data_IF_061024932783
#
_entry.id   IF_061024932783
#
_cell.length_a   1.000
_cell.length_b   1.000
_cell.length_c   1.000
_cell.angle_alpha   90.00
_cell.angle_beta   90.00
_cell.angle_gamma   90.00
#
_symmetry.space_group_name_H-M   'P 1'
#
loop_
_entity.id
_entity.type
_entity.pdbx_description
1 polymer ?
#
# COMPACT_ATOMS: atom_id res chain seq x y z
N UNK A 1 -56.04 4.34 -16.78
CA UNK A 1 -55.49 3.81 -17.93
C UNK A 1 -54.18 2.75 -17.48
N UNK A 2 -53.72 1.72 -17.21
CA UNK A 2 -53.46 1.24 -17.72
C UNK A 2 -51.65 1.12 -18.19
N UNK A 3 -50.35 0.41 -17.14
CA UNK A 3 -49.70 0.39 -17.51
C UNK A 3 -49.02 -0.14 -15.58
N UNK A 4 -47.99 -0.85 -15.78
CA UNK A 4 -47.25 -1.21 -14.41
C UNK A 4 -47.72 -2.60 -13.81
N UNK A 5 -49.25 -3.23 -14.12
CA UNK A 5 -49.62 -5.25 -13.41
C UNK A 5 -48.84 -5.92 -13.80
N UNK A 6 -47.92 -5.58 -14.70
CA UNK A 6 -46.72 -7.02 -15.88
C UNK A 6 -46.06 -7.16 -15.55
N UNK A 7 -45.14 -6.54 -14.81
CA UNK A 7 -43.80 -6.73 -14.30
C UNK A 7 -43.97 -7.66 -12.81
N UNK A 8 -45.27 -7.91 -12.01
CA UNK A 8 -45.36 -8.59 -11.05
C UNK A 8 -45.33 -9.87 -11.34
N UNK A 9 -46.16 -10.00 -12.80
CA UNK A 9 -46.61 -11.92 -13.07
C UNK A 9 -45.69 -12.48 -13.41
N UNK A 10 -44.46 -11.83 -13.87
CA UNK A 10 -43.00 -12.34 -14.49
C UNK A 10 -42.14 -13.29 -13.53
N UNK A 11 -42.19 -12.75 -12.76
CA UNK A 11 -41.44 -13.56 -11.64
C UNK A 11 -42.40 -15.08 -10.82
N UNK A 12 -43.48 -15.04 -11.00
CA UNK A 12 -44.34 -15.98 -10.78
C UNK A 12 -43.92 -17.47 -11.61
N UNK A 13 -43.56 -17.38 -12.54
CA UNK A 13 -43.44 -18.59 -13.44
C UNK A 13 -41.84 -19.41 -13.21
N UNK A 14 -41.09 -19.29 -12.23
CA UNK A 14 -39.55 -20.20 -12.11
C UNK A 14 -40.19 -20.73 -10.85
N UNK A 15 -40.70 -20.10 -9.60
CA UNK A 15 -41.47 -21.02 -8.77
C UNK A 15 -42.11 -22.49 -9.33
N UNK A 16 -43.02 -22.53 -9.82
CA UNK A 16 -43.72 -23.48 -9.92
C UNK A 16 -43.14 -24.70 -10.58
N UNK A 17 -42.01 -24.95 -10.81
CA UNK A 17 -41.01 -25.84 -11.26
C UNK A 17 -40.45 -26.80 -9.90
N UNK A 18 -40.35 -26.17 -8.63
CA UNK A 18 -39.84 -26.57 -7.29
C UNK A 18 -40.85 -27.36 -6.38
N UNK A 19 -42.69 -27.45 -7.27
CA UNK A 19 -43.55 -28.43 -6.31
C UNK A 19 -43.89 -29.71 -6.61
N UNK A 20 -43.29 -29.93 -7.23
CA UNK A 20 -43.21 -31.65 -7.17
C UNK A 20 -42.61 -32.74 -6.26
N UNK A 21 -42.68 -32.87 -5.50
CA UNK A 21 -42.14 -33.97 -4.69
C UNK A 21 -43.34 -34.64 -3.53
N UNK A 22 -43.93 -36.24 -3.53
CA UNK A 22 -44.95 -36.92 -3.04
C UNK A 22 -44.66 -36.54 -1.25
N UNK A 23 -45.78 -36.57 -1.14
CA UNK A 23 -46.02 -36.75 0.78
C UNK A 23 -45.33 -38.47 0.87
N UNK A 24 -44.50 -38.62 2.11
CA UNK A 24 -44.79 -39.90 2.85
C UNK A 24 -44.92 -39.07 4.04
N UNK A 25 -45.84 -39.61 5.24
CA UNK A 25 -46.14 -38.40 6.23
C UNK A 25 -44.87 -39.58 7.32
N UNK A 26 -44.66 -37.90 7.53
CA UNK A 26 -43.31 -38.00 8.88
C UNK A 26 -43.52 -37.80 10.26
N UNK A 27 -43.64 -38.36 11.50
CA UNK A 27 -44.15 -38.13 12.86
C UNK A 27 -44.01 -36.80 13.19
N UNK A 28 -44.94 -35.96 13.34
CA UNK A 28 -45.05 -34.74 14.42
C UNK A 28 -43.84 -35.23 16.32
N UNK A 29 -43.35 -35.05 16.25
CA UNK A 29 -42.79 -34.57 17.83
C UNK A 29 -43.51 -33.48 18.60
N UNK A 30 -43.54 -33.91 19.48
CA UNK A 30 -43.86 -33.29 20.42
C UNK A 30 -43.22 -32.28 21.02
N UNK A 31 -43.38 -31.13 20.99
CA UNK A 31 -42.73 -30.15 22.13
C UNK A 31 -43.19 -29.59 23.35
N UNK A 32 -42.49 -30.51 24.40
CA UNK A 32 -43.30 -30.00 25.88
C UNK A 32 -42.77 -28.74 26.18
N UNK A 33 -43.22 -27.36 26.43
CA UNK A 33 -42.96 -26.39 26.24
C UNK A 33 -42.52 -26.58 28.61
N UNK A 34 -40.87 -26.22 28.54
CA UNK A 34 -40.29 -25.91 29.72
C UNK A 34 -40.73 -24.83 30.01
N UNK A 35 -42.18 -24.19 30.57
CA UNK A 35 -41.81 -23.40 31.45
C UNK A 35 -41.28 -24.08 33.26
N UNK A 36 -40.30 -23.84 33.58
CA UNK A 36 -39.63 -24.72 34.85
C UNK A 36 -39.58 -23.09 35.85
N UNK A 37 -40.97 -22.74 36.59
CA UNK A 37 -41.16 -22.02 37.39
C UNK A 37 -40.16 -22.61 38.73
N UNK A 38 -39.14 -21.75 39.17
CA UNK A 38 -38.17 -22.13 40.37
C UNK A 38 -39.45 -22.55 41.22
N UNK A 39 -39.89 -23.68 41.28
CA UNK A 39 -39.94 -24.37 42.90
C UNK A 39 -38.78 -24.37 43.91
N UNK A 40 -38.62 -23.70 45.17
CA UNK A 40 -37.89 -23.92 46.22
C UNK A 40 -38.25 -25.19 46.53
N UNK A 41 -37.26 -26.04 45.91
CA UNK A 41 -36.62 -27.44 46.47
C UNK A 41 -35.81 -27.14 47.73
N UNK A 42 -36.01 -27.35 48.90
CA UNK A 42 -35.09 -27.31 50.38
C UNK A 42 -33.64 -27.13 49.77
N UNK A 43 -32.90 -26.94 50.63
CA UNK A 43 -31.61 -26.40 50.74
C UNK A 43 -31.56 -27.37 51.55
N UNK A 44 -30.24 -28.31 51.05
CA UNK A 44 -29.29 -29.39 52.38
C UNK A 44 -29.60 -29.99 53.48
N UNK A 45 -30.07 -31.36 52.80
CA UNK A 45 -29.57 -32.34 53.61
C UNK A 45 -28.32 -32.10 53.52
N UNK A 46 -27.18 -32.48 54.60
CA UNK A 46 -25.85 -32.65 54.38
C UNK A 46 -25.69 -33.98 54.22
N UNK A 47 -25.90 -34.64 53.30
CA UNK A 47 -25.37 -36.02 52.45
C UNK A 47 -24.17 -35.78 53.01
N UNK A 48 -23.30 -36.92 54.00
CA UNK A 48 -22.36 -37.12 54.14
C UNK A 48 -21.01 -37.78 53.35
N UNK A 49 -21.12 -37.77 51.71
CA UNK A 49 -20.72 -38.87 50.65
C UNK A 49 -19.56 -38.68 50.73
N UNK A 50 -18.49 -38.06 51.79
CA UNK A 50 -17.50 -38.07 52.13
C UNK A 50 -16.63 -39.15 52.05
N UNK A 51 -17.55 -40.27 52.25
CA UNK A 51 -16.89 -41.27 52.86
C UNK A 51 -17.28 -42.80 52.19
N UNK A 52 -17.80 -42.64 51.14
CA UNK A 52 -18.12 -43.38 49.81
C UNK A 52 -17.30 -43.55 48.95
N UNK A 53 -16.64 -44.37 48.80
CA UNK A 53 -15.93 -45.13 47.93
C UNK A 53 -16.04 -44.78 46.51
N UNK A 54 -16.82 -44.87 46.17
CA UNK A 54 -17.43 -44.94 44.50
C UNK A 54 -17.92 -43.36 44.19
N UNK A 55 -18.16 -42.58 44.91
CA UNK A 55 -18.00 -41.27 44.82
C UNK A 55 -16.56 -40.58 44.91
N UNK A 56 -15.42 -41.05 46.03
CA UNK A 56 -14.65 -40.72 46.08
C UNK A 56 -13.47 -40.82 44.60
N UNK A 57 -13.97 -42.38 44.00
CA UNK A 57 -13.32 -42.41 42.50
C UNK A 57 -13.56 -41.30 41.74
N UNK A 58 -15.02 -41.13 41.41
CA UNK A 58 -15.74 -40.14 40.49
C UNK A 58 -14.62 -38.90 41.06
N UNK A 59 -14.85 -38.17 42.02
CA UNK A 59 -14.14 -36.76 42.29
C UNK A 59 -12.94 -36.58 41.64
N UNK A 60 -11.92 -37.75 42.20
CA UNK A 60 -10.55 -38.02 42.01
C UNK A 60 -10.20 -37.87 40.64
N UNK A 61 -11.68 -38.84 39.72
CA UNK A 61 -11.34 -38.65 38.64
C UNK A 61 -11.94 -37.87 37.51
N UNK A 62 -12.43 -36.33 38.24
CA UNK A 62 -13.25 -35.01 37.90
C UNK A 62 -12.23 -33.74 38.47
N UNK A 63 -11.09 -33.89 39.56
CA UNK A 63 -9.55 -33.20 39.71
C UNK A 63 -8.95 -33.33 38.52
N UNK A 64 -8.56 -34.79 38.31
CA UNK A 64 -7.42 -35.00 37.32
C UNK A 64 -7.73 -34.46 35.97
N UNK A 65 -9.16 -34.55 35.27
CA UNK A 65 -9.59 -33.99 34.04
C UNK A 65 -9.64 -32.88 34.29
N UNK A 66 -9.85 -32.19 35.29
CA UNK A 66 -10.13 -30.80 35.61
C UNK A 66 -8.53 -29.74 35.52
N UNK A 67 -7.66 -30.73 36.40
CA UNK A 67 -6.33 -29.90 36.16
C UNK A 67 -5.67 -30.19 34.80
N UNK A 68 -5.86 -31.27 34.19
CA UNK A 68 -5.59 -31.76 32.71
C UNK A 68 -5.82 -30.68 31.81
N UNK A 69 -7.14 -30.19 32.34
CA UNK A 69 -7.25 -28.90 31.10
C UNK A 69 -7.26 -27.96 31.17
N UNK A 70 -7.00 -27.51 32.80
CA UNK A 70 -6.58 -26.17 33.22
C UNK A 70 -4.89 -25.72 32.86
N UNK A 71 -4.16 -27.04 33.18
CA UNK A 71 -2.70 -27.04 32.47
C UNK A 71 -2.64 -26.61 30.91
N UNK A 72 -3.67 -26.72 29.99
CA UNK A 72 -3.92 -27.06 28.45
C UNK A 72 -4.27 -25.58 28.30
N UNK A 73 -5.43 -25.48 28.96
CA UNK A 73 -6.15 -23.74 28.65
C UNK A 73 -4.42 -22.51 29.09
N UNK A 74 -3.80 -23.21 30.38
CA UNK A 74 -2.25 -22.19 30.33
C UNK A 74 -1.89 -21.87 29.33
N UNK A 75 -1.03 -23.41 28.91
CA UNK A 75 0.06 -23.15 27.85
C UNK A 75 -0.77 -22.77 26.53
N UNK A 76 -2.12 -22.76 26.25
CA UNK A 76 -2.45 -22.33 24.65
C UNK A 76 -2.58 -21.10 25.10
N UNK A 77 -3.23 -20.30 26.42
CA UNK A 77 -3.47 -18.73 26.79
C UNK A 77 -1.75 -18.26 26.89
N UNK A 78 -0.61 -18.76 27.58
CA UNK A 78 0.91 -18.55 26.92
C UNK A 78 1.31 -18.20 25.92
N UNK A 79 1.14 -19.21 24.95
CA UNK A 79 0.96 -19.03 23.71
C UNK A 79 0.84 -18.49 22.44
N UNK A 80 -0.59 -17.93 23.31
CA UNK A 80 -1.32 -16.96 22.40
C UNK A 80 -0.69 -15.72 22.65
N UNK A 81 -0.24 -15.58 23.94
CA UNK A 81 -0.25 -14.24 24.64
C UNK A 81 1.16 -13.83 24.32
N UNK A 82 2.28 -15.07 23.54
CA UNK A 82 3.72 -14.65 23.52
C UNK A 82 3.41 -14.00 21.56
N UNK A 83 2.74 -14.87 20.78
CA UNK A 83 2.29 -14.18 19.92
C UNK A 83 1.87 -13.06 19.64
N UNK A 84 0.62 -12.54 20.28
CA UNK A 84 0.70 -11.04 20.54
C UNK A 84 1.48 -10.15 20.65
N UNK A 85 2.41 -10.61 21.79
CA UNK A 85 3.39 -10.06 22.09
C UNK A 85 4.47 -9.45 20.96
N UNK A 86 4.59 -10.53 20.67
CA UNK A 86 5.67 -10.74 19.16
C UNK A 86 5.43 -9.77 17.91
N UNK A 87 3.84 -10.16 17.84
CA UNK A 87 3.15 -8.92 16.67
C UNK A 87 3.36 -7.34 16.81
N UNK A 88 3.04 -7.47 17.87
CA UNK A 88 3.09 -5.95 18.57
C UNK A 88 4.47 -5.13 18.75
N UNK A 89 5.15 -5.81 19.18
CA UNK A 89 6.70 -5.64 19.02
C UNK A 89 7.34 -5.45 17.69
N UNK A 90 6.75 -6.12 16.63
CA UNK A 90 7.11 -6.07 14.94
C UNK A 90 6.46 -4.44 14.46
N UNK A 91 5.13 -4.63 15.21
CA UNK A 91 4.49 -3.43 14.49
C UNK A 91 4.87 -1.90 15.18
N UNK A 92 5.24 -2.04 16.21
CA UNK A 92 5.93 -1.04 16.81
C UNK A 92 7.41 -0.42 16.33
N UNK A 93 8.04 -1.76 15.91
CA UNK A 93 9.29 -1.42 15.34
C UNK A 93 9.36 -0.92 13.85
N UNK A 94 8.41 -0.99 13.28
CA UNK A 94 8.01 -0.36 11.77
C UNK A 94 7.61 0.84 12.04
N UNK A 95 6.65 1.28 13.49
CA UNK A 95 6.20 2.43 13.41
C UNK A 95 7.29 3.22 13.53
N UNK A 96 7.81 2.86 14.46
CA UNK A 96 9.62 3.52 15.15
C UNK A 96 10.74 3.81 13.93
N UNK A 97 10.61 3.26 13.44
CA UNK A 97 11.57 3.29 11.77
C UNK A 97 10.63 3.82 10.84
N UNK A 98 9.46 3.84 10.73
CA UNK A 98 8.68 4.71 9.68
C UNK A 98 9.09 6.50 10.31
N UNK A 99 8.87 7.00 11.37
CA UNK A 99 9.04 8.18 12.64
C UNK A 99 10.13 8.81 11.99
N UNK A 100 11.27 7.79 12.24
CA UNK A 100 12.61 8.22 11.61
C UNK A 100 12.79 8.79 10.23
N UNK A 101 12.23 7.45 9.34
CA UNK A 101 12.41 8.19 8.34
C UNK A 101 11.83 9.39 7.93
N UNK A 102 10.07 9.65 8.39
CA UNK A 102 9.78 10.67 7.87
C UNK A 102 10.00 12.39 9.06
N UNK A 103 10.82 11.92 10.21
CA UNK A 103 11.40 13.28 10.43
C UNK A 103 13.02 13.69 9.77
N UNK A 104 13.46 12.11 9.42
CA UNK A 104 15.26 12.70 8.27
C UNK A 104 14.75 13.46 7.52
N UNK A 105 13.07 12.79 6.22
CA UNK A 105 13.05 13.72 5.13
C UNK A 105 11.95 15.12 5.59
N UNK A 106 11.88 15.37 6.63
CA UNK A 106 11.13 16.80 6.69
C UNK A 106 12.45 17.83 7.33
N UNK A 107 13.42 17.45 7.62
CA UNK A 107 14.56 17.93 7.88
C UNK A 107 15.30 18.14 6.82
N UNK A 108 15.55 17.33 5.96
CA UNK A 108 15.58 17.49 4.83
C UNK A 108 15.64 18.29 4.01
N UNK A 109 14.27 18.14 3.94
CA UNK A 109 12.85 19.59 3.09
C UNK A 109 12.91 21.02 3.58
N UNK A 110 13.26 20.60 5.05
CA UNK A 110 13.18 22.13 5.42
C UNK A 110 14.53 22.64 5.68
N UNK A 111 15.81 22.13 5.10
CA UNK A 111 16.85 22.57 4.95
C UNK A 111 16.60 23.49 3.30
N UNK A 112 16.28 22.38 2.57
CA UNK A 112 16.09 22.50 1.20
C UNK A 112 15.46 23.99 0.84
N UNK A 113 14.27 24.33 1.91
CA UNK A 113 13.17 25.37 1.02
C UNK A 113 14.00 26.57 1.74
N UNK A 114 14.82 26.59 2.70
CA UNK A 114 15.98 27.63 3.60
C UNK A 114 16.85 28.31 2.52
N UNK A 115 17.05 27.56 1.13
CA UNK A 115 18.06 27.53 -0.12
C UNK A 115 17.01 28.21 -1.01
N UNK A 116 16.17 28.11 -0.77
CA UNK A 116 15.19 28.97 -1.88
C UNK A 116 14.29 29.87 -2.10
N UNK A 117 14.30 30.28 -0.57
CA UNK A 117 13.41 31.66 -0.53
C UNK A 117 14.24 32.79 0.27
N UNK A 118 14.76 34.03 -0.63
CA UNK A 118 14.42 34.94 -0.10
C UNK A 118 14.91 36.57 -1.25
N UNK A 119 16.77 35.74 -1.87
CA UNK A 119 16.77 36.82 -2.92
C UNK A 119 17.07 36.32 -4.18
N UNK A 120 16.67 35.72 -4.51
CA UNK A 120 17.12 35.24 -6.33
C UNK A 120 15.75 35.07 -6.97
N UNK A 121 14.52 35.18 -6.94
CA UNK A 121 13.69 35.51 -7.27
C UNK A 121 12.93 37.17 -7.76
N UNK A 122 13.29 37.96 -8.66
CA UNK A 122 12.60 39.10 -9.16
C UNK A 122 10.93 39.11 -9.22
N UNK A 123 10.39 40.31 -8.22
CA UNK A 123 9.26 40.07 -7.95
C UNK A 123 8.47 40.69 -9.13
N UNK A 124 7.51 39.63 -9.59
CA UNK A 124 6.52 40.07 -10.81
C UNK A 124 5.57 40.28 -10.10
N UNK A 125 5.08 42.25 -10.24
CA UNK A 125 3.47 42.44 -9.43
C UNK A 125 1.93 41.86 -10.96
N UNK A 126 1.56 40.98 -10.19
CA UNK A 126 0.20 40.71 -10.57
C UNK A 126 -0.85 41.07 -9.57
N UNK A 127 -1.49 41.60 -9.71
CA UNK A 127 -2.74 42.02 -8.74
C UNK A 127 -4.01 40.79 -8.59
N UNK A 128 -4.03 41.04 -7.20
CA UNK A 128 -5.39 40.24 -6.99
C UNK A 128 -5.50 39.13 -7.10
N UNK A 129 -5.45 37.97 -6.12
CA UNK A 129 -5.67 36.78 -5.90
C UNK A 129 -6.60 35.81 -5.26
N UNK A 130 -6.68 34.91 -6.27
CA UNK A 130 -7.88 33.88 -6.15
C UNK A 130 -8.55 33.43 -4.93
N UNK A 131 -7.72 33.69 -3.56
CA UNK A 131 -8.15 33.45 -1.85
C UNK A 131 -9.72 34.46 -1.87
N UNK A 132 -9.50 35.63 -2.22
CA UNK A 132 -10.64 36.63 -2.11
C UNK A 132 -12.16 35.69 -2.77
N UNK A 133 -11.97 35.08 -3.70
CA UNK A 133 -12.93 34.48 -4.69
C UNK A 133 -13.36 33.18 -3.63
N UNK A 134 -12.93 32.22 -3.53
CA UNK A 134 -12.86 31.39 -2.48
C UNK A 134 -13.96 31.62 -1.06
N UNK A 135 -13.65 32.65 -0.39
CA UNK A 135 -14.03 32.52 1.03
C UNK A 135 -15.05 33.22 0.55
N UNK A 136 -15.71 33.81 -0.30
CA UNK A 136 -17.39 34.56 -0.37
C UNK A 136 -18.48 33.21 -1.18
N UNK A 137 -17.55 32.06 -1.27
CA UNK A 137 -18.42 31.43 -2.17
C UNK A 137 -18.99 30.64 -1.04
N UNK A 138 -17.92 30.29 -0.23
CA UNK A 138 -18.04 29.29 1.08
C UNK A 138 -18.71 29.24 2.02
N UNK A 139 -18.95 30.32 2.36
CA UNK A 139 -19.91 31.22 3.15
C UNK A 139 -21.65 31.11 2.76
N UNK A 140 -21.92 31.06 0.97
CA UNK A 140 -22.96 30.75 0.78
C UNK A 140 -23.79 29.58 0.96
N UNK A 141 -22.84 28.64 1.17
CA UNK A 141 -23.04 26.49 1.33
C UNK A 141 -23.72 26.73 2.86
N UNK A 142 -23.41 27.63 4.00
CA UNK A 142 -23.57 27.12 5.14
C UNK A 142 -24.60 27.83 5.62
N UNK A 143 -25.39 28.46 4.67
CA UNK A 143 -26.72 29.58 5.08
C UNK A 143 -28.14 28.14 5.04
N UNK A 144 -27.81 27.53 4.37
CA UNK A 144 -29.44 25.96 4.24
C UNK A 144 -29.25 24.85 4.98
N UNK A 145 -28.68 25.45 5.93
CA UNK A 145 -28.96 24.13 7.36
C UNK A 145 -29.77 24.66 8.36
N UNK A 146 -30.02 25.71 8.21
CA UNK A 146 -31.44 26.05 9.67
C UNK A 146 -32.99 25.52 9.01
N UNK A 147 -32.55 24.23 9.65
CA UNK A 147 -34.08 23.25 10.13
C UNK A 147 -34.24 22.41 9.14
N UNK A 148 -34.72 21.47 9.77
CA UNK A 148 -35.51 20.32 8.92
C UNK A 148 -34.82 18.86 9.00
N UNK A 149 -34.86 18.05 10.08
CA UNK A 149 -35.12 16.76 10.58
C UNK A 149 -34.38 15.69 9.15
N UNK A 150 -33.20 15.62 8.91
CA UNK A 150 -32.91 13.97 8.27
C UNK A 150 -31.25 13.39 8.86
N UNK A 151 -31.95 12.13 8.98
CA UNK A 151 -30.57 11.22 9.79
C UNK A 151 -29.61 11.04 9.21
N UNK A 152 -28.48 11.95 9.91
CA UNK A 152 -26.79 11.23 9.72
C UNK A 152 -26.58 10.26 9.73
N UNK A 153 -27.02 9.83 8.65
CA UNK A 153 -25.99 7.95 8.47
C UNK A 153 -25.31 7.90 6.97
N UNK A 154 -25.21 9.30 6.11
CA UNK A 154 -24.61 9.15 4.67
C UNK A 154 -23.78 9.66 4.63
N UNK A 155 -23.50 11.02 5.63
CA UNK A 155 -22.38 12.74 5.73
C UNK A 155 -21.07 11.44 6.13
N UNK A 156 -21.10 10.44 6.61
CA UNK A 156 -20.00 10.03 7.69
C UNK A 156 -18.90 8.89 6.29
N UNK A 157 -19.63 8.15 5.39
CA UNK A 157 -18.92 7.87 4.19
C UNK A 157 -18.63 8.36 3.88
N UNK A 158 -19.37 9.74 2.97
CA UNK A 158 -18.91 10.02 2.12
C UNK A 158 -17.73 10.84 2.10
N UNK A 159 -17.67 11.20 3.29
CA UNK A 159 -15.89 12.34 3.60
C UNK A 159 -14.82 11.24 3.66
N UNK A 160 -14.74 10.06 4.05
CA UNK A 160 -13.53 8.86 4.22
C UNK A 160 -13.47 8.54 2.85
N UNK A 161 -14.88 7.99 1.61
CA UNK A 161 -14.55 7.74 0.69
C UNK A 161 -13.93 8.51 -0.14
N UNK A 162 -14.13 9.93 -0.05
CA UNK A 162 -13.85 11.06 -0.65
C UNK A 162 -12.09 11.20 -0.91
N UNK A 163 -11.62 11.28 0.44
CA UNK A 163 -10.50 11.09 0.92
C UNK A 163 -9.90 10.13 0.50
N UNK A 164 -10.20 9.08 0.65
CA UNK A 164 -9.81 7.75 -0.28
C UNK A 164 -9.80 7.51 -1.60
N UNK A 165 -10.25 8.10 -2.14
CA UNK A 165 -10.52 8.64 -3.66
C UNK A 165 -9.65 9.39 -4.32
N UNK A 166 -8.90 10.04 -3.61
CA UNK A 166 -7.74 10.88 -3.65
C UNK A 166 -6.57 10.77 -3.38
N UNK A 167 -6.62 9.85 -2.09
CA UNK A 167 -5.15 9.99 -1.33
C UNK A 167 -4.89 8.57 -2.10
N UNK A 168 -5.52 7.55 -2.47
CA UNK A 168 -4.96 5.92 -2.59
C UNK A 168 -4.38 6.20 -3.79
N UNK A 169 -4.77 6.96 -5.28
CA UNK A 169 -4.44 7.09 -6.30
C UNK A 169 -2.98 8.03 -6.13
N UNK A 170 -3.26 8.75 -5.55
CA UNK A 170 -1.82 9.62 -5.17
C UNK A 170 -0.80 8.84 -4.80
N UNK A 171 -1.23 8.33 -4.02
CA UNK A 171 0.15 6.88 -3.10
C UNK A 171 0.71 6.28 -3.92
N UNK A 172 -0.31 5.46 -4.69
CA UNK A 172 0.25 4.75 -5.62
C UNK A 172 1.21 5.72 -7.12
N UNK A 173 0.81 6.42 -7.54
CA UNK A 173 1.80 7.34 -8.14
C UNK A 173 3.01 7.66 -8.06
N UNK A 174 2.73 8.03 -6.50
CA UNK A 174 4.02 8.57 -5.86
C UNK A 174 5.14 7.23 -5.69
N UNK A 175 4.29 5.90 -5.85
CA UNK A 175 5.08 4.69 -5.47
C UNK A 175 5.64 4.14 -7.12
N UNK A 176 4.83 4.56 -7.95
CA UNK A 176 5.67 4.18 -9.28
C UNK A 176 6.36 5.12 -9.67
N UNK A 177 6.74 6.39 -9.54
CA UNK A 177 7.82 7.53 -9.47
C UNK A 177 8.99 7.15 -8.98
N UNK A 178 8.91 6.60 -7.67
CA UNK A 178 10.20 6.08 -7.27
C UNK A 178 10.37 5.18 -7.78
N UNK A 179 9.71 3.66 -8.36
CA UNK A 179 10.16 2.51 -9.30
C UNK A 179 10.76 2.59 -10.63
N UNK A 180 10.16 3.71 -11.03
CA UNK A 180 10.38 4.07 -12.30
C UNK A 180 11.77 4.71 -12.06
N UNK A 181 12.29 5.65 -11.42
CA UNK A 181 13.80 6.30 -10.74
C UNK A 181 14.58 5.32 -10.17
N UNK A 182 14.33 4.33 -9.78
CA UNK A 182 15.21 3.41 -9.26
C UNK A 182 15.29 2.73 -10.71
N UNK A 183 14.67 2.04 -11.84
CA UNK A 183 15.15 1.43 -12.99
C UNK A 183 15.68 2.35 -13.86
N UNK A 184 15.08 3.50 -14.01
CA UNK A 184 16.38 4.48 -14.57
C UNK A 184 17.51 5.11 -14.46
N UNK A 185 17.92 4.71 -12.69
CA UNK A 185 19.07 4.75 -12.77
C UNK A 185 20.10 3.75 -13.01
N UNK A 186 19.33 2.32 -12.67
CA UNK A 186 20.08 1.05 -12.96
C UNK A 186 20.35 1.17 -14.72
N UNK A 187 19.24 1.47 -15.38
CA UNK A 187 19.49 1.13 -16.61
C UNK A 187 20.45 2.15 -17.36
N UNK A 188 20.45 3.32 -16.70
CA UNK A 188 21.46 5.03 -16.80
C UNK A 188 22.78 4.87 -16.40
N UNK A 189 22.91 3.71 -15.41
CA UNK A 189 24.17 3.28 -15.50
C UNK A 189 24.67 2.25 -15.86
N UNK A 190 24.31 1.18 -16.35
CA UNK A 190 24.40 0.68 -17.41
C UNK A 190 24.91 1.01 -18.74
N UNK A 191 24.20 1.91 -19.71
CA UNK A 191 24.46 3.08 -20.10
C UNK A 191 25.86 3.56 -20.36
N UNK A 192 26.16 4.32 -19.01
CA UNK A 192 27.29 4.92 -18.48
C UNK A 192 28.51 3.69 -18.45
N UNK A 193 28.37 2.65 -17.99
CA UNK A 193 29.66 1.92 -17.54
C UNK A 193 29.67 1.63 -19.03
N UNK A 194 28.93 1.11 -19.91
CA UNK A 194 29.55 0.67 -21.42
C UNK A 194 30.16 1.17 -21.99
N UNK A 195 29.73 3.12 -21.99
CA UNK A 195 30.37 4.18 -22.52
C UNK A 195 31.35 4.10 -22.15
N UNK A 196 31.86 4.39 -20.79
CA UNK A 196 33.43 4.19 -19.94
C UNK A 196 34.09 2.86 -20.60
N UNK A 197 33.44 2.01 -20.64
CA UNK A 197 34.30 0.85 -20.73
C UNK A 197 35.01 0.72 -22.28
N UNK A 198 33.79 1.18 -23.36
CA UNK A 198 34.24 1.41 -24.59
C UNK A 198 35.30 2.59 -25.17
N UNK A 199 34.89 3.28 -24.63
CA UNK A 199 35.99 4.56 -24.42
C UNK A 199 36.92 4.53 -24.24
N UNK A 200 37.47 3.56 -22.88
CA UNK A 200 38.60 3.89 -22.24
C UNK A 200 39.04 2.28 -23.24
N UNK A 201 38.42 1.34 -23.95
CA UNK A 201 39.03 0.18 -24.00
C UNK A 201 39.94 1.11 -25.81
N UNK A 202 39.20 1.93 -26.37
CA UNK A 202 39.79 2.74 -27.12
C UNK A 202 40.88 4.02 -27.47
N UNK A 203 40.85 4.70 -26.46
CA UNK A 203 41.77 5.72 -25.77
C UNK A 203 42.87 5.04 -24.90
N UNK A 204 42.58 3.77 -24.09
CA UNK A 204 43.68 3.22 -23.70
C UNK A 204 43.99 1.79 -23.96
N UNK A 205 44.87 1.61 -25.14
CA UNK A 205 44.98 0.18 -25.29
C UNK A 205 45.15 -0.80 -24.20
N UNK A 206 45.07 -1.92 -25.28
CA UNK A 206 44.85 -3.33 -24.17
C UNK A 206 46.14 -3.61 -23.67
N UNK A 207 47.23 -2.98 -24.41
CA UNK A 207 48.84 -3.50 -24.65
C UNK A 207 49.25 -3.01 -23.24
N UNK A 208 48.88 -1.41 -22.72
CA UNK A 208 49.39 -0.66 -22.21
C UNK A 208 48.68 -1.16 -20.69
N UNK A 209 47.19 -1.55 -20.42
CA UNK A 209 46.64 -1.87 -19.17
C UNK A 209 45.92 -3.61 -19.55
N UNK A 210 46.66 -4.05 -19.59
CA UNK A 210 45.97 -5.94 -20.28
C UNK A 210 44.47 -6.38 -19.00
N UNK A 211 44.95 -5.76 -17.82
CA UNK A 211 43.68 -6.19 -16.96
C UNK A 211 42.60 -4.88 -16.53
N UNK A 212 42.80 -4.37 -17.48
CA UNK A 212 41.69 -2.86 -17.44
C UNK A 212 40.17 -3.68 -17.52
N UNK A 213 39.75 -4.44 -18.34
CA UNK A 213 38.45 -5.22 -18.27
C UNK A 213 37.94 -5.81 -17.01
N UNK A 214 39.17 -6.55 -17.02
CA UNK A 214 39.31 -6.69 -15.39
C UNK A 214 38.62 -6.00 -13.76
N UNK A 215 39.17 -4.74 -14.08
CA UNK A 215 39.17 -4.01 -13.13
C UNK A 215 38.16 -3.15 -13.49
N UNK A 216 37.48 -3.16 -14.91
CA UNK A 216 36.11 -2.13 -15.04
C UNK A 216 35.10 -2.96 -14.44
N UNK A 217 34.88 -4.33 -14.66
CA UNK A 217 34.29 -5.36 -13.95
C UNK A 217 33.89 -4.89 -12.57
N UNK A 218 35.19 -4.63 -11.69
CA UNK A 218 35.10 -4.98 -10.26
C UNK A 218 34.46 -3.21 -9.71
N UNK A 219 34.08 -2.47 -10.80
CA UNK A 219 33.34 -1.08 -10.80
C UNK A 219 32.43 -0.89 -10.33
N UNK A 220 31.32 -0.65 -9.90
CA UNK A 220 29.34 -0.92 -10.07
C UNK A 220 29.01 0.31 -10.63
N UNK A 221 29.45 1.61 -10.73
CA UNK A 221 29.37 2.87 -10.90
C UNK A 221 30.12 3.46 -11.68
N UNK A 222 29.77 3.98 -12.95
CA UNK A 222 30.81 4.74 -14.05
C UNK A 222 31.30 5.61 -13.06
N UNK A 223 30.97 6.92 -12.34
CA UNK A 223 31.26 7.83 -11.54
C UNK A 223 32.46 7.29 -10.84
N UNK A 224 32.53 6.29 -10.35
CA UNK A 224 33.57 5.55 -9.69
C UNK A 224 35.27 5.13 -10.98
N UNK A 225 34.84 5.15 -11.85
CA UNK A 225 35.93 4.66 -12.95
C UNK A 225 37.48 5.72 -12.43
N UNK A 226 37.14 7.07 -11.97
CA UNK A 226 38.35 7.76 -11.24
C UNK A 226 39.11 7.09 -10.63
N UNK A 227 38.79 6.01 -9.81
CA UNK A 227 39.69 5.02 -8.65
C UNK A 227 40.73 3.92 -9.36
N UNK A 228 40.46 4.47 -11.29
CA UNK A 228 41.36 3.53 -11.48
C UNK A 228 42.74 4.48 -12.17
N UNK A 229 42.92 5.79 -11.81
CA UNK A 229 43.74 6.82 -12.27
C UNK A 229 45.30 6.76 -11.36
N UNK A 230 45.29 5.85 -9.86
CA UNK A 230 46.49 5.81 -9.29
C UNK A 230 46.57 4.28 -9.92
N UNK A 231 46.16 3.36 -10.37
CA UNK A 231 46.94 1.99 -11.19
C UNK A 231 47.44 2.66 -12.40
N UNK A 232 46.60 3.41 -13.04
CA UNK A 232 46.72 3.85 -14.73
C UNK A 232 48.07 4.60 -14.30
N UNK A 233 48.38 5.21 -13.51
CA UNK A 233 49.67 5.98 -13.80
C UNK A 233 50.13 5.13 -12.47
N UNK A 234 50.70 4.44 -12.13
CA UNK A 234 51.58 3.75 -11.07
C UNK A 234 52.07 2.76 -12.42
N UNK A 235 51.51 2.40 -13.38
CA UNK A 235 51.70 1.32 -14.51
C UNK A 235 52.30 2.26 -15.89
N UNK A 236 51.97 3.06 -15.88
CA UNK A 236 52.43 4.13 -16.52
C UNK A 236 54.04 4.50 -16.01
N UNK A 237 54.50 4.99 -15.16
CA UNK A 237 55.56 5.38 -13.90
C UNK A 237 56.03 3.99 -13.91
N UNK A 238 55.67 2.84 -13.67
CA UNK A 238 56.61 1.90 -13.97
C UNK A 238 57.29 1.19 -15.13
N UNK A 239 56.17 1.19 -16.02
CA UNK A 239 56.92 0.77 -17.53
C UNK A 239 57.67 2.08 -18.44
N UNK A 240 57.04 3.14 -18.06
CA UNK A 240 57.77 4.43 -18.49
C UNK A 240 59.02 5.25 -17.58
N UNK A 241 59.28 4.81 -17.06
CA UNK A 241 60.64 5.28 -15.77
C UNK A 241 62.22 4.77 -17.05
N UNK A 242 61.57 3.90 -17.80
CA UNK A 242 62.91 2.91 -18.47
C UNK A 242 62.99 3.34 -20.08
N UNK A 243 62.24 4.81 -20.09
CA UNK A 243 62.85 5.62 -21.64
C UNK A 243 61.57 5.00 -22.47
N UNK A 244 60.47 5.15 -22.32
CA UNK A 244 59.41 5.16 -23.43
C UNK A 244 59.76 6.53 -24.71
N UNK A 245 60.54 6.16 -25.09
CA UNK A 245 61.09 6.82 -26.03
C UNK A 245 61.07 6.27 -27.29
N UNK A 246 59.50 6.32 -28.09
CA UNK A 246 59.63 5.55 -29.10
C UNK A 246 58.74 4.71 -29.93
N UNK A 247 58.15 3.49 -28.66
CA UNK A 247 57.34 2.87 -28.68
C UNK A 247 55.66 3.31 -29.34
N UNK A 248 55.12 3.39 -30.57
CA UNK A 248 54.22 3.87 -31.13
C UNK A 248 52.46 3.95 -30.04
N UNK A 249 53.01 2.92 -29.48
CA UNK A 249 51.50 2.72 -28.75
C UNK A 249 51.77 3.74 -27.13
N UNK A 250 52.48 4.29 -26.75
CA UNK A 250 52.82 4.80 -25.57
C UNK A 250 52.65 6.16 -25.63
N UNK A 251 53.37 6.51 -27.27
CA UNK A 251 53.13 8.07 -27.70
C UNK A 251 51.54 8.27 -27.97
N UNK A 252 50.33 7.15 -28.70
CA UNK A 252 49.02 7.73 -28.52
C UNK A 252 48.12 7.85 -27.15
N UNK A 253 48.89 6.87 -26.63
CA UNK A 253 48.11 6.66 -24.85
C UNK A 253 48.60 8.25 -24.25
N UNK A 254 50.03 8.77 -24.38
CA UNK A 254 50.06 10.25 -23.64
C UNK A 254 49.61 11.14 -24.43
N UNK A 255 49.25 11.46 -26.26
CA UNK A 255 48.19 12.15 -26.72
C UNK A 255 46.69 12.33 -25.93
N UNK A 256 46.12 10.68 -25.89
CA UNK A 256 44.82 10.48 -25.64
C UNK A 256 44.58 11.32 -24.28
N UNK A 257 45.59 10.84 -23.44
CA UNK A 257 44.84 11.10 -21.61
C UNK A 257 45.69 12.37 -21.17
N UNK A 258 46.74 13.30 -22.76
CA UNK A 258 46.55 14.57 -22.63
C UNK A 258 47.72 14.93 -21.36
N UNK A 259 48.85 14.11 -21.51
CA UNK A 259 50.33 13.81 -20.96
C UNK A 259 50.87 14.48 -21.84
N UNK A 260 50.83 14.40 -23.27
CA UNK A 260 51.92 15.34 -24.08
C UNK A 260 50.84 15.98 -24.71
N UNK A 261 50.87 17.82 -24.24
CA UNK A 261 49.62 18.03 -25.53
C UNK A 261 50.37 19.21 -26.24
N UNK A 262 50.00 18.74 -28.02
CA UNK A 262 50.70 20.22 -28.95
C UNK A 262 49.98 21.63 -28.45
N UNK A 263 50.84 22.51 -28.48
CA UNK A 263 50.27 23.86 -28.31
C UNK A 263 50.18 24.29 -29.68
N UNK A 264 49.65 25.36 -30.36
CA UNK A 264 48.81 26.16 -31.28
C UNK A 264 50.06 26.64 -32.03
N UNK A 265 51.24 27.00 -30.77
CA UNK A 265 52.44 27.44 -31.75
C UNK A 265 53.27 26.35 -32.43
N UNK A 266 52.94 24.60 -31.99
CA UNK A 266 53.59 23.82 -32.27
C UNK A 266 54.37 23.06 -31.41
N UNK A 267 54.84 23.72 -30.04
CA UNK A 267 55.69 23.46 -29.07
C UNK A 267 54.16 22.06 -28.57
N UNK A 268 55.62 21.11 -27.40
CA UNK A 268 55.02 20.03 -26.86
C UNK A 268 54.70 20.47 -25.30
N UNK A 269 53.94 20.55 -24.81
CA UNK A 269 53.22 21.09 -23.53
C UNK A 269 53.48 19.60 -22.90
N UNK A 270 54.02 19.17 -21.68
CA UNK A 270 53.94 18.24 -20.72
C UNK A 270 53.55 18.05 -19.56
N UNK A 271 52.56 17.42 -19.42
CA UNK A 271 52.29 17.64 -17.88
C UNK A 271 52.02 16.52 -17.03
N UNK A 272 52.39 16.84 -15.90
CA UNK A 272 52.55 15.34 -14.79
C UNK A 272 51.63 14.28 -15.44
N UNK A 273 51.79 12.67 -15.00
CA UNK A 273 50.78 11.87 -15.37
C UNK A 273 49.68 11.33 -14.55
N UNK A 274 50.03 11.52 -13.42
CA UNK A 274 48.82 12.07 -12.01
C UNK A 274 47.83 13.09 -12.40
N UNK A 275 47.91 14.33 -13.32
CA UNK A 275 47.17 15.31 -13.31
C UNK A 275 46.89 14.85 -14.58
N UNK A 276 47.25 14.55 -15.54
CA UNK A 276 46.74 14.19 -17.03
C UNK A 276 45.75 13.20 -16.93
N UNK A 277 46.02 12.22 -16.60
CA UNK A 277 45.42 10.88 -16.00
C UNK A 277 43.77 11.16 -15.44
N UNK A 278 44.28 12.09 -14.41
CA UNK A 278 42.60 12.67 -13.49
C UNK A 278 41.83 13.23 -14.16
N UNK A 279 42.03 14.42 -15.29
CA UNK A 279 41.79 15.09 -15.78
C UNK A 279 40.63 14.16 -17.10
N UNK A 280 41.53 13.33 -17.39
CA UNK A 280 41.18 12.40 -18.86
C UNK A 280 40.15 11.73 -18.21
N UNK A 281 40.24 11.04 -17.02
CA UNK A 281 39.06 10.25 -16.37
C UNK A 281 37.83 11.38 -15.79
N UNK A 282 38.10 12.08 -15.44
CA UNK A 282 36.74 13.02 -14.91
C UNK A 282 36.00 13.55 -16.39
N UNK A 283 36.75 13.52 -17.39
CA UNK A 283 36.25 14.16 -18.58
C UNK A 283 35.39 13.07 -19.09
N UNK A 284 35.97 11.22 -19.34
CA UNK A 284 35.57 10.61 -19.07
C UNK A 284 34.29 10.17 -18.23
N UNK A 285 34.12 10.21 -17.16
CA UNK A 285 33.07 9.83 -16.58
C UNK A 285 31.59 11.48 -16.85
N UNK A 286 32.41 12.66 -17.47
CA UNK A 286 31.02 14.05 -17.11
C UNK A 286 30.60 13.57 -18.93
N UNK A 287 31.31 13.11 -19.84
CA UNK A 287 30.45 12.07 -21.21
C UNK A 287 29.95 10.88 -20.57
N UNK A 288 29.94 9.66 -19.87
CA UNK A 288 29.36 8.94 -19.51
C UNK A 288 27.92 9.47 -19.03
N UNK A 289 28.51 10.59 -18.04
CA UNK A 289 27.25 11.11 -17.05
C UNK A 289 26.08 11.55 -18.09
N UNK A 290 26.56 11.81 -19.20
CA UNK A 290 25.45 12.72 -20.13
C UNK A 290 24.93 11.00 -20.77
N UNK A 291 25.62 10.32 -21.14
CA UNK A 291 24.53 9.19 -21.59
C UNK A 291 23.70 8.29 -20.77
N UNK A 292 24.07 8.53 -19.94
CA UNK A 292 23.91 7.96 -18.57
C UNK A 292 22.32 8.72 -17.93
N UNK A 293 22.68 10.39 -17.90
CA UNK A 293 21.31 11.12 -17.61
C UNK A 293 20.09 10.79 -18.93
N UNK A 294 21.08 10.66 -20.19
CA UNK A 294 19.65 10.65 -21.36
C UNK A 294 18.74 9.74 -21.01
N UNK A 295 19.41 8.53 -21.10
CA UNK A 295 18.84 6.46 -20.92
C UNK A 295 17.93 6.64 -19.40
N UNK A 296 18.51 7.42 -18.26
CA UNK A 296 17.81 7.27 -16.89
C UNK A 296 16.45 8.49 -17.46
N UNK A 297 16.90 9.29 -18.38
CA UNK A 297 15.42 10.54 -18.15
C UNK A 297 14.26 9.22 -19.50
N UNK A 298 14.63 8.80 -20.03
CA UNK A 298 13.98 8.14 -21.58
C UNK A 298 13.41 7.02 -20.69
N UNK A 299 14.25 6.27 -19.51
CA UNK A 299 13.46 5.37 -19.26
C UNK A 299 12.62 5.54 -18.11
N UNK A 300 12.85 6.83 -17.01
CA UNK A 300 11.97 7.25 -16.44
C UNK A 300 10.17 7.52 -17.02
N UNK A 301 10.62 8.08 -18.25
CA UNK A 301 9.54 8.76 -19.18
C UNK A 301 8.76 7.43 -19.68
N UNK A 302 9.14 6.14 -20.20
CA UNK A 302 8.86 5.18 -20.70
C UNK A 302 7.83 4.18 -19.46
N UNK A 303 8.51 4.37 -18.15
CA UNK A 303 8.29 3.52 -16.91
C UNK A 303 6.92 4.07 -15.73
N UNK A 304 7.37 5.17 -16.05
CA UNK A 304 6.39 5.81 -15.23
C UNK A 304 5.09 5.87 -15.42
N UNK A 305 4.30 5.96 -17.06
CA UNK A 305 3.00 5.65 -16.91
C UNK A 305 2.76 4.23 -16.75
N UNK A 306 3.52 3.27 -16.96
CA UNK A 306 3.52 1.72 -16.59
C UNK A 306 3.43 1.59 -15.22
N UNK A 307 3.76 1.62 -14.51
CA UNK A 307 3.78 1.90 -12.97
C UNK A 307 2.82 2.49 -12.62
N UNK A 308 2.66 3.51 -12.68
CA UNK A 308 1.21 4.28 -12.45
C UNK A 308 0.35 3.72 -12.66
N UNK A 309 -0.31 2.98 -13.69
CA UNK A 309 -1.08 2.34 -14.10
C UNK A 309 -1.11 1.01 -13.55
N UNK A 310 -0.68 0.20 -13.28
CA UNK A 310 0.16 -1.20 -12.62
C UNK A 310 -0.89 -0.83 -10.66
N UNK A 311 -0.12 0.61 -10.30
CA UNK A 311 -0.65 0.74 -9.23
C UNK A 311 -1.85 1.13 -9.25
N UNK A 312 -2.29 1.87 -9.73
CA UNK A 312 -3.52 2.55 -9.67
C UNK A 312 -4.49 1.17 -9.89
N UNK A 313 -4.60 0.48 -10.88
CA UNK A 313 -5.73 -0.93 -10.90
C UNK A 313 -5.13 -2.09 -9.68
N UNK A 314 -4.19 -1.66 -8.70
CA UNK A 314 -4.04 -2.88 -7.98
C UNK A 314 -4.89 -2.01 -6.80
N UNK A 315 -5.08 -0.56 -6.71
CA UNK A 315 -5.80 -0.31 -5.44
C UNK A 315 -7.03 -0.40 -5.87
N UNK A 316 -7.41 0.12 -7.50
CA UNK A 316 -8.98 -0.72 -7.77
C UNK A 316 -9.30 -1.34 -7.65
N UNK A 317 -8.63 -2.66 -7.69
CA UNK A 317 -8.87 -4.01 -7.60
C UNK A 317 -9.20 -4.51 -5.74
N UNK A 318 -8.36 -3.71 -5.29
CA UNK A 318 -8.56 -4.09 -3.66
C UNK A 318 -9.55 -3.47 -3.38
N UNK A 319 -9.80 -2.47 -4.10
CA UNK A 319 -11.39 -1.88 -3.08
C UNK A 319 -12.86 -2.33 -4.16
N UNK A 320 -12.34 -3.11 -5.13
CA UNK A 320 -13.33 -3.19 -5.70
C UNK A 320 -14.33 -4.68 -4.82
N UNK A 321 -13.35 -5.45 -3.98
CA UNK A 321 -13.04 -6.52 -2.96
C UNK A 321 -14.34 -5.69 -2.11
N UNK A 322 -13.89 -4.57 -1.24
CA UNK A 322 -14.47 -3.94 -0.07
C UNK A 322 -16.02 -3.42 -1.20
N UNK A 323 -15.99 -3.19 -1.67
CA UNK A 323 -17.37 -2.62 -2.35
C UNK A 323 -18.28 -3.63 -2.41
N UNK A 324 -18.13 -5.06 -3.03
CA UNK A 324 -18.86 -5.67 -2.85
C UNK A 324 -19.50 -6.21 -1.77
N UNK A 325 -18.84 -6.37 -0.46
CA UNK A 325 -18.94 -6.46 0.94
C UNK A 325 -19.51 -5.34 1.39
N UNK A 326 -19.54 -4.43 1.03
CA UNK A 326 -20.51 -2.95 1.47
C UNK A 326 -21.79 -3.20 0.63
N UNK A 327 -22.13 -3.22 -0.67
CA UNK A 327 -23.37 -3.74 -0.96
C UNK A 327 -24.46 -5.07 -0.67
N UNK A 328 -23.16 -6.02 -0.17
CA UNK A 328 -24.30 -7.24 0.33
C UNK A 328 -24.82 -6.58 1.34
N UNK A 329 -24.04 -5.77 2.40
CA UNK A 329 -24.64 -5.60 3.73
C UNK A 329 -25.48 -4.46 3.71
N UNK A 330 -25.46 -3.73 2.65
CA UNK A 330 -26.98 -2.60 2.35
C UNK A 330 -27.57 -3.97 1.85
N UNK A 331 -27.73 -4.50 1.00
CA UNK A 331 -29.05 -5.35 0.22
C UNK A 331 -29.66 -6.41 1.54
N UNK A 332 -28.76 -7.06 2.42
CA UNK A 332 -29.39 -7.48 3.45
C UNK A 332 -30.19 -6.30 4.49
N UNK A 333 -29.41 -5.38 4.71
CA UNK A 333 -30.53 -4.79 5.39
C UNK A 333 -31.71 -3.73 4.82
N UNK A 334 -31.78 -3.91 3.62
CA UNK A 334 -32.93 -3.29 2.72
C UNK A 334 -33.90 -4.55 3.01
N UNK A 335 -33.21 -5.51 2.77
CA UNK A 335 -34.43 -7.22 2.83
C UNK A 335 -35.12 -7.02 4.39
N UNK A 336 -33.65 -6.98 5.46
CA UNK A 336 -34.57 -6.97 6.51
C UNK A 336 -36.18 -6.20 6.82
N UNK A 337 -35.62 -4.54 6.39
CA UNK A 337 -36.35 -3.64 6.28
C UNK A 337 -37.69 -4.09 5.70
N UNK A 338 -37.75 -4.37 4.35
CA UNK A 338 -38.81 -4.87 3.54
C UNK A 338 -39.70 -6.53 4.11
N UNK A 339 -39.11 -7.32 4.95
CA UNK A 339 -39.76 -8.24 5.75
C UNK A 339 -40.32 -7.16 6.66
N UNK A 340 -39.74 -6.34 7.90
CA UNK A 340 -40.38 -5.20 8.73
C UNK A 340 -41.75 -5.24 8.69
N UNK A 341 -41.45 -4.49 7.23
CA UNK A 341 -42.51 -3.34 6.22
C UNK A 341 -43.70 -4.52 6.40
N UNK A 342 -43.73 -5.92 5.84
CA UNK A 342 -44.84 -6.45 5.49
C UNK A 342 -45.38 -7.16 6.36
N UNK A 343 -44.77 -7.68 7.75
CA UNK A 343 -44.90 -7.86 8.70
C UNK A 343 -45.95 -7.17 9.54
N UNK A 344 -45.43 -5.94 9.86
CA UNK A 344 -46.00 -4.52 9.86
C UNK A 344 -47.90 -4.61 9.22
N UNK A 345 -47.27 -4.38 7.76
CA UNK A 345 -49.04 -4.23 7.05
C UNK A 345 -49.85 -5.56 7.19
N UNK A 346 -49.45 -6.55 7.40
CA UNK A 346 -50.27 -7.70 8.31
C UNK A 346 -51.00 -7.44 9.01
N UNK A 347 -49.78 -7.07 10.41
CA UNK A 347 -50.13 -6.92 11.63
C UNK A 347 -51.58 -5.92 11.78
N UNK A 348 -51.23 -4.79 11.00
CA UNK A 348 -51.59 -3.53 10.89
C UNK A 348 -53.26 -4.25 10.40
N UNK A 349 -52.74 -4.65 9.58
CA UNK A 349 -54.49 -5.15 8.53
C UNK A 349 -55.41 -5.94 9.50
N UNK A 350 -54.87 -6.94 9.95
CA UNK A 350 -55.10 -7.86 11.27
C UNK A 350 -55.95 -7.05 12.49
N UNK A 351 -54.89 -6.17 13.06
CA UNK A 351 -55.67 -5.06 13.59
C UNK A 351 -56.97 -4.41 13.60
N UNK A 352 -57.09 -3.67 12.52
CA UNK A 352 -57.90 -3.39 12.09
C UNK A 352 -59.28 -3.92 11.68
N UNK A 353 -59.14 -5.44 11.16
CA UNK A 353 -60.38 -6.31 11.25
C UNK A 353 -61.05 -6.55 12.21
N UNK A 354 -60.08 -6.65 13.40
CA UNK A 354 -60.32 -6.75 14.73
C UNK A 354 -61.69 -5.54 15.41
N UNK A 355 -60.99 -4.58 15.16
CA UNK A 355 -61.75 -3.22 15.85
C UNK A 355 -63.44 -3.09 14.89
N UNK A 356 -62.87 -3.65 13.54
CA UNK A 356 -64.69 -3.48 13.12
C UNK A 356 -65.64 -4.51 13.23
N UNK A 357 -64.78 -5.67 13.79
CA UNK A 357 -65.85 -7.02 14.41
C UNK A 357 -66.08 -6.41 15.90
N UNK A 358 -65.40 -5.86 16.48
CA UNK A 358 -66.24 -5.14 17.90
C UNK A 358 -67.20 -4.08 17.74
N UNK A 359 -66.74 -3.12 16.60
CA UNK A 359 -68.00 -2.35 16.68
C UNK A 359 -69.27 -2.34 15.84
N UNK A 360 -69.43 -4.15 15.49
CA UNK A 360 -70.24 -5.00 14.71
C UNK A 360 -71.13 -5.59 16.29
N UNK A 361 -69.91 -6.03 17.34
CA UNK A 361 -70.77 -6.66 18.48
C UNK A 361 -71.32 -5.67 19.38
N UNK A 362 -70.53 -4.41 19.57
CA UNK A 362 -71.13 -3.40 20.06
C UNK A 362 -72.56 -3.24 20.06
N UNK A 363 -73.07 -2.71 18.82
CA UNK A 363 -74.11 -2.21 17.68
C UNK A 363 -75.07 -3.46 18.28
N UNK A 364 -74.91 -4.80 18.01
CA UNK A 364 -76.12 -5.78 18.64
C UNK A 364 -76.03 -5.84 19.87
N UNK A 365 -75.23 -5.49 20.93
CA UNK A 365 -75.71 -5.20 22.31
C UNK A 365 -76.76 -4.08 22.58
N UNK A 366 -77.20 -3.32 21.85
CA UNK A 366 -77.46 -2.08 22.45
C UNK A 366 -78.78 -1.99 21.75
N UNK A 367 -78.95 -2.56 20.71
CA UNK A 367 -80.82 -3.17 20.70
C UNK A 367 -81.34 -4.10 21.16
#
# INVERSE_FOLDING_TARGET
>A
MKANYVNILLFALPLNILAHNKNKPYSTPQHTKSNRSLCECDLYAPANYDNDPQMKGVMQQFEDRTSQRLLEYDERMKNTRQKCKDKCDKEIQKIILKDKLEKQMAEKFATLDTDIQSDAIPTCICETSIANKVEKGCLRCGGVLGGGVAPSVGLLGGIGIHAWKIGAPAAAEAAAKIEAAVQGAIEGNAVGMNFVNSYLENMVSKVLIPDLSKKMSSIGYYADVTKLSGHIVKKYNTTCSLGCTNVPEWMEFKYNVGILIEADDGSTITQTAEKAVQEFMESVVRMAKKEADIKTAQVIADKTPIFTTRNIDAVNTAYGGCQTSIIASVVAIVVIVLIMVIIYKILRYRRKKKMKKKLQYIKLLEE
#
